data_IF_303481307217
#
_entry.id   IF_303481307217
#
_cell.length_a   1.000
_cell.length_b   1.000
_cell.length_c   1.000
_cell.angle_alpha   90.00
_cell.angle_beta   90.00
_cell.angle_gamma   90.00
#
_symmetry.space_group_name_H-M   'P 1'
#
loop_
_entity.id
_entity.type
_entity.pdbx_description
1 polymer ?
#
# COMPACT_ATOMS: atom_id res chain seq x y z
N UNK A 1 27.63 -36.83 -61.02
CA UNK A 1 26.24 -36.09 -60.54
C UNK A 1 26.33 -35.64 -59.59
N UNK A 2 27.76 -34.93 -59.27
CA UNK A 2 28.02 -34.36 -57.40
C UNK A 2 28.57 -33.13 -57.55
N UNK A 3 28.71 -32.30 -58.85
CA UNK A 3 28.91 -30.90 -58.68
C UNK A 3 27.69 -29.88 -58.35
N UNK A 4 26.88 -30.19 -58.33
CA UNK A 4 25.73 -29.15 -57.77
C UNK A 4 25.58 -28.74 -56.51
N UNK A 5 26.39 -29.60 -55.31
CA UNK A 5 26.22 -29.39 -53.78
C UNK A 5 27.05 -28.56 -53.06
N UNK A 6 28.42 -27.98 -54.02
CA UNK A 6 29.00 -27.18 -53.44
C UNK A 6 28.85 -25.40 -53.71
N UNK A 7 28.40 -25.39 -55.16
CA UNK A 7 27.84 -23.63 -55.30
C UNK A 7 26.95 -23.42 -54.45
N UNK A 8 25.70 -24.40 -53.93
CA UNK A 8 24.48 -23.95 -52.69
C UNK A 8 25.59 -23.93 -51.38
N UNK A 9 25.94 -24.14 -51.32
CA UNK A 9 26.97 -23.61 -49.81
C UNK A 9 28.12 -22.93 -50.33
N UNK A 10 28.47 -22.37 -50.89
CA UNK A 10 29.33 -21.12 -51.40
C UNK A 10 28.22 -20.14 -51.50
N UNK A 11 27.43 -20.22 -51.95
CA UNK A 11 26.44 -19.04 -52.23
C UNK A 11 25.57 -18.91 -50.96
N UNK A 12 25.30 -19.45 -50.13
CA UNK A 12 25.05 -19.39 -48.67
C UNK A 12 26.17 -18.34 -47.92
N UNK A 13 27.14 -19.16 -48.37
CA UNK A 13 28.86 -18.52 -47.40
C UNK A 13 28.53 -16.92 -47.78
N UNK A 14 28.66 -16.70 -49.45
CA UNK A 14 28.54 -15.05 -49.62
C UNK A 14 27.70 -14.64 -49.03
N UNK A 15 26.27 -14.92 -48.81
CA UNK A 15 25.13 -14.10 -48.97
C UNK A 15 25.27 -13.95 -47.44
N UNK A 16 25.88 -15.06 -46.00
CA UNK A 16 26.62 -13.96 -44.69
C UNK A 16 27.47 -12.94 -44.87
N UNK A 17 28.34 -13.01 -45.72
CA UNK A 17 29.29 -12.08 -45.74
C UNK A 17 28.55 -10.79 -46.17
N UNK A 18 27.88 -10.78 -47.00
CA UNK A 18 26.42 -9.30 -46.92
C UNK A 18 25.73 -9.16 -45.73
N UNK A 19 25.35 -9.69 -44.89
CA UNK A 19 24.89 -9.52 -43.83
C UNK A 19 26.58 -8.55 -42.96
N UNK A 20 25.89 -7.05 -42.75
CA UNK A 20 26.13 -5.95 -42.30
C UNK A 20 26.11 -6.12 -41.09
N UNK A 21 26.95 -6.96 -40.10
CA UNK A 21 26.71 -7.10 -38.88
C UNK A 21 27.21 -6.12 -38.04
N UNK A 22 25.99 -5.83 -37.66
CA UNK A 22 25.77 -5.07 -36.67
C UNK A 22 27.14 -4.22 -36.32
N UNK A 23 26.99 -2.90 -37.10
CA UNK A 23 28.37 -1.98 -37.35
C UNK A 23 28.69 -1.58 -35.57
N UNK A 24 29.85 -1.44 -35.33
CA UNK A 24 30.19 -1.51 -33.95
C UNK A 24 29.76 -0.35 -33.07
N UNK A 25 29.34 1.06 -34.01
CA UNK A 25 28.79 2.30 -33.67
C UNK A 25 27.17 1.72 -33.34
N UNK A 26 26.93 1.03 -34.37
CA UNK A 26 25.04 0.74 -34.05
C UNK A 26 25.14 -0.17 -33.20
N UNK A 27 25.71 -1.11 -32.88
CA UNK A 27 25.35 -2.28 -31.44
C UNK A 27 25.95 -0.87 -30.56
N UNK A 28 26.36 0.07 -30.57
CA UNK A 28 26.79 0.97 -29.44
C UNK A 28 25.48 1.63 -28.88
N UNK A 29 25.10 2.70 -30.13
CA UNK A 29 23.67 3.23 -29.54
C UNK A 29 22.89 2.05 -29.05
N UNK A 30 22.53 1.19 -29.66
CA UNK A 30 21.97 0.00 -29.44
C UNK A 30 21.81 -0.29 -27.90
N UNK A 31 23.06 -0.74 -27.41
CA UNK A 31 23.63 -0.34 -26.00
C UNK A 31 22.92 0.39 -25.14
N UNK A 32 23.42 1.48 -25.84
CA UNK A 32 22.73 3.20 -24.41
C UNK A 32 21.27 3.01 -24.45
N UNK A 33 20.75 2.96 -25.39
CA UNK A 33 19.22 3.14 -25.63
C UNK A 33 18.24 1.94 -24.88
N UNK A 34 18.75 0.76 -25.05
CA UNK A 34 18.29 -0.07 -24.07
C UNK A 34 18.69 0.14 -22.55
N UNK A 35 19.83 0.59 -22.10
CA UNK A 35 20.51 0.99 -21.43
C UNK A 35 20.04 1.83 -20.53
N UNK A 36 19.38 3.03 -21.26
CA UNK A 36 18.87 4.10 -20.23
C UNK A 36 17.35 3.38 -20.33
N UNK A 37 16.39 2.76 -21.42
CA UNK A 37 15.33 1.88 -21.14
C UNK A 37 15.79 1.32 -19.55
N UNK A 38 15.95 -0.03 -19.51
CA UNK A 38 16.16 -0.61 -18.70
C UNK A 38 16.17 0.07 -17.69
N UNK A 39 16.99 1.07 -17.04
CA UNK A 39 16.87 1.92 -15.75
C UNK A 39 15.37 2.54 -15.54
N UNK A 40 15.18 3.29 -16.56
CA UNK A 40 13.56 4.15 -16.61
C UNK A 40 12.49 3.09 -16.00
N UNK A 41 12.23 1.99 -16.53
CA UNK A 41 11.76 0.90 -16.10
C UNK A 41 11.86 0.41 -14.44
N UNK A 42 12.96 0.39 -14.66
CA UNK A 42 13.04 -0.51 -12.82
C UNK A 42 13.11 1.06 -11.87
N UNK A 43 12.92 2.15 -12.31
CA UNK A 43 12.80 3.25 -11.12
C UNK A 43 11.02 3.45 -10.98
N UNK A 44 10.59 3.10 -12.58
CA UNK A 44 9.09 3.13 -12.12
C UNK A 44 8.28 2.31 -11.63
N UNK A 45 9.03 0.64 -11.62
CA UNK A 45 8.63 -0.70 -10.74
C UNK A 45 8.72 -0.44 -9.39
N UNK A 46 9.64 0.13 -9.15
CA UNK A 46 9.74 0.62 -7.24
C UNK A 46 8.93 1.72 -6.92
N UNK A 47 8.62 2.58 -7.57
CA UNK A 47 7.58 3.84 -7.55
C UNK A 47 6.61 2.74 -7.29
N UNK A 48 5.98 2.22 -8.18
CA UNK A 48 4.55 0.89 -8.45
C UNK A 48 4.30 0.49 -6.65
N UNK A 49 5.77 -0.07 -6.83
CA UNK A 49 5.86 -0.99 -5.22
C UNK A 49 6.05 -0.14 -3.86
N UNK A 50 6.28 0.94 -3.62
CA UNK A 50 5.64 1.63 -2.57
C UNK A 50 4.44 2.08 -2.42
N UNK A 51 4.07 2.63 -3.92
CA UNK A 51 2.93 2.86 -3.74
C UNK A 51 1.33 2.40 -3.50
N UNK A 52 2.04 0.65 -3.89
CA UNK A 52 1.15 0.12 -3.60
C UNK A 52 0.76 -0.56 -2.03
N UNK A 53 2.17 -0.63 -1.48
CA UNK A 53 2.23 -0.78 -0.44
C UNK A 53 1.41 0.27 0.91
N UNK A 54 1.80 1.42 0.44
CA UNK A 54 0.83 2.75 0.29
C UNK A 54 -0.76 2.60 0.43
N UNK A 55 -0.94 2.42 -0.23
CA UNK A 55 -2.15 1.78 -0.71
C UNK A 55 -2.97 0.81 -0.03
N UNK A 56 -2.46 -0.39 0.27
CA UNK A 56 -2.42 -1.17 0.87
C UNK A 56 -2.99 -0.79 2.67
N UNK A 57 -1.65 0.09 3.03
CA UNK A 57 -2.12 0.44 4.51
C UNK A 57 -3.08 1.50 4.29
N UNK A 58 -3.41 2.44 3.49
CA UNK A 58 -4.78 3.02 3.45
C UNK A 58 -6.01 2.50 2.96
N UNK A 59 -6.00 1.26 2.88
CA UNK A 59 -7.38 0.47 2.84
C UNK A 59 -7.08 -0.15 3.88
N UNK A 60 -6.68 -0.57 4.59
CA UNK A 60 -6.46 -1.69 6.21
C UNK A 60 -7.03 -0.10 7.12
N UNK A 61 -6.86 1.15 7.22
CA UNK A 61 -7.02 2.18 7.79
C UNK A 61 -9.11 2.33 7.12
N UNK A 62 -8.82 2.88 6.41
CA UNK A 62 -10.39 2.94 5.66
C UNK A 62 -11.33 1.91 6.25
N UNK A 63 -10.88 0.60 6.13
CA UNK A 63 -11.75 -0.16 7.10
C UNK A 63 -12.11 -0.20 8.06
N UNK A 64 -11.14 -0.11 8.69
CA UNK A 64 -11.15 0.31 10.60
C UNK A 64 -11.86 1.30 10.77
N UNK A 65 -11.69 2.74 10.13
CA UNK A 65 -12.40 3.66 10.51
C UNK A 65 -13.63 3.49 9.74
N UNK A 66 -14.14 2.70 9.07
CA UNK A 66 -16.00 2.29 8.47
C UNK A 66 -16.22 1.15 9.41
N UNK A 67 -15.25 0.36 10.24
CA UNK A 67 -15.82 -0.05 11.28
C UNK A 67 -16.09 0.41 12.62
N UNK A 68 -15.56 1.09 12.75
CA UNK A 68 -15.69 1.63 14.25
C UNK A 68 -16.85 2.73 14.16
N UNK A 69 -16.88 3.29 12.95
CA UNK A 69 -17.88 4.53 12.55
C UNK A 69 -19.25 3.43 12.35
N UNK A 70 -19.27 2.44 12.03
CA UNK A 70 -20.91 1.65 12.23
C UNK A 70 -20.95 1.06 13.53
N UNK A 71 -20.00 0.82 14.42
CA UNK A 71 -20.12 0.51 15.76
C UNK A 71 -20.71 1.73 16.95
N UNK A 72 -20.30 2.90 16.25
CA UNK A 72 -20.38 4.38 17.39
C UNK A 72 -21.59 4.35 16.87
N UNK A 73 -22.25 4.53 15.29
CA UNK A 73 -23.46 4.72 14.80
C UNK A 73 -24.61 3.90 15.37
N UNK A 74 -24.53 2.67 15.62
CA UNK A 74 -25.26 1.51 16.03
C UNK A 74 -25.43 1.43 17.85
N UNK A 75 -24.96 2.46 18.14
CA UNK A 75 -24.82 3.16 19.81
C UNK A 75 -24.79 4.55 20.12
N UNK A 76 -26.31 4.71 19.33
CA UNK A 76 -26.23 6.66 19.54
C UNK A 76 -26.54 7.19 20.69
N UNK A 77 -27.05 6.60 21.44
CA UNK A 77 -27.20 6.52 23.00
C UNK A 77 -25.78 6.65 23.97
N UNK A 78 -25.26 6.44 23.34
CA UNK A 78 -23.89 5.95 24.47
C UNK A 78 -22.91 6.55 23.79
N UNK A 79 -22.78 7.32 22.51
CA UNK A 79 -21.78 7.64 21.91
C UNK A 79 -20.90 8.23 22.72
N UNK A 80 -20.92 9.32 23.69
CA UNK A 80 -19.62 9.70 24.52
C UNK A 80 -19.13 8.56 24.74
N UNK A 81 -18.99 7.25 25.16
CA UNK A 81 -18.31 6.07 25.67
C UNK A 81 -17.60 5.73 24.92
N UNK A 82 -17.45 6.32 23.48
CA UNK A 82 -16.48 5.85 22.23
C UNK A 82 -15.44 6.69 22.03
N UNK A 83 -15.52 7.44 22.85
CA UNK A 83 -14.47 8.87 22.79
C UNK A 83 -13.00 8.39 23.24
N UNK A 84 -12.11 8.26 22.89
CA UNK A 84 -10.56 7.23 23.11
C UNK A 84 -9.69 7.56 21.97
N UNK A 85 -8.21 7.42 22.99
CA UNK A 85 -6.84 7.36 22.01
C UNK A 85 -6.57 6.66 22.54
N UNK A 86 -6.49 5.67 20.71
CA UNK A 86 -5.28 4.00 21.17
C UNK A 86 -4.44 4.22 20.55
N UNK A 87 -3.32 4.40 21.76
CA UNK A 87 -1.69 3.93 21.24
C UNK A 87 -1.22 2.91 21.08
N UNK A 88 -0.49 1.77 20.19
CA UNK A 88 0.08 0.78 20.24
C UNK A 88 0.68 0.14 21.49
N UNK A 89 0.56 0.81 22.39
CA UNK A 89 1.60 0.57 23.78
C UNK A 89 -0.11 0.59 24.87
N UNK A 90 -1.43 1.26 24.66
CA UNK A 90 -2.49 1.21 25.47
C UNK A 90 -3.09 -0.28 25.81
N UNK A 91 -3.31 -0.79 26.48
CA UNK A 91 -3.70 -1.76 27.19
C UNK A 91 -5.27 -2.06 26.97
N UNK A 92 -5.64 -3.57 26.94
CA UNK A 92 -7.24 -3.55 26.90
C UNK A 92 -7.98 -2.58 27.85
N UNK A 93 -9.24 -1.67 27.00
CA UNK A 93 -9.98 -1.12 28.07
C UNK A 93 -10.92 -2.15 28.76
N UNK A 94 -10.08 -2.77 29.50
CA UNK A 94 -10.75 -3.35 30.40
C UNK A 94 -12.59 -3.35 31.15
N UNK A 95 -13.39 -3.22 30.72
CA UNK A 95 -14.60 -2.67 30.95
C UNK A 95 -15.46 -3.40 30.59
N UNK A 96 -16.34 -3.85 30.97
CA UNK A 96 -17.43 -5.11 30.81
C UNK A 96 -18.84 -4.76 30.46
N UNK A 97 -18.81 -3.04 29.66
CA UNK A 97 -19.76 -2.62 29.35
C UNK A 97 -19.53 -2.47 28.08
N UNK A 98 -20.84 -2.66 26.98
CA UNK A 98 -20.87 -2.97 25.90
C UNK A 98 -19.95 -2.01 25.24
N UNK A 99 -19.54 -1.14 25.25
CA UNK A 99 -18.43 -0.01 24.85
C UNK A 99 -17.46 -0.16 25.20
N UNK A 100 -17.18 -0.97 26.02
CA UNK A 100 -15.56 -2.15 26.26
C UNK A 100 -15.62 -2.82 25.58
N UNK A 101 -16.38 -3.83 25.45
CA UNK A 101 -15.93 -4.66 24.47
C UNK A 101 -15.75 -4.27 23.07
N UNK A 102 -16.44 -3.76 22.19
CA UNK A 102 -16.57 -3.05 20.90
C UNK A 102 -14.83 -2.41 21.25
N UNK A 103 -14.39 -1.61 21.97
CA UNK A 103 -13.25 -1.17 22.47
C UNK A 103 -12.01 -2.09 21.94
N UNK A 104 -12.47 -3.36 22.74
CA UNK A 104 -11.23 -4.20 22.90
C UNK A 104 -11.42 -5.12 21.56
N UNK A 105 -12.65 -5.47 20.61
CA UNK A 105 -12.50 -5.88 19.78
C UNK A 105 -11.66 -4.94 18.31
N UNK A 106 -11.74 -3.36 18.99
CA UNK A 106 -10.84 -2.57 18.34
C UNK A 106 -9.80 -2.98 18.20
N UNK A 107 -8.91 -2.63 19.46
CA UNK A 107 -7.90 -3.08 19.55
C UNK A 107 -6.91 -4.25 19.14
N UNK A 108 -7.71 -5.89 19.45
CA UNK A 108 -7.38 -6.86 18.41
C UNK A 108 -7.13 -6.92 16.81
N UNK A 109 -8.09 -6.06 16.29
CA UNK A 109 -8.65 -5.89 14.75
C UNK A 109 -7.04 -4.79 14.26
N UNK A 110 -7.02 -3.70 14.96
CA UNK A 110 -5.72 -3.13 15.22
C UNK A 110 -4.50 -3.64 15.43
N UNK A 111 -4.48 -3.99 16.34
CA UNK A 111 -2.81 -5.13 16.30
C UNK A 111 -2.99 -6.44 15.46
N UNK A 112 -3.85 -6.89 14.65
CA UNK A 112 -3.82 -7.84 13.71
C UNK A 112 -3.69 -7.21 12.36
N UNK A 113 -3.95 -5.98 12.02
CA UNK A 113 -3.79 -5.07 10.83
C UNK A 113 -2.07 -4.69 10.85
N UNK A 114 -1.75 -4.50 11.68
CA UNK A 114 -0.65 -3.64 11.91
C UNK A 114 1.04 -4.74 12.02
N UNK A 115 0.45 -5.61 12.73
CA UNK A 115 1.15 -6.91 13.19
C UNK A 115 1.83 -6.88 14.36
N UNK A 116 1.62 -7.68 15.20
CA UNK A 116 1.10 -7.95 16.38
C UNK A 116 2.81 -6.71 16.87
N UNK A 117 3.69 -7.28 16.41
CA UNK A 117 5.62 -7.08 16.45
C UNK A 117 5.98 -5.48 15.71
N UNK A 118 4.83 -4.93 15.00
CA UNK A 118 5.50 -3.58 14.24
C UNK A 118 4.72 -2.33 14.61
N UNK A 119 4.02 -2.33 15.59
CA UNK A 119 3.39 -1.01 16.12
C UNK A 119 4.15 -0.06 17.06
N UNK A 120 4.19 1.15 16.05
CA UNK A 120 5.24 2.12 16.64
C UNK A 120 4.80 3.20 17.44
N UNK A 121 4.58 3.76 18.51
CA UNK A 121 4.20 4.78 19.42
C UNK A 121 3.72 5.97 18.07
N UNK A 122 3.78 6.14 16.90
CA UNK A 122 3.08 7.05 16.59
C UNK A 122 2.50 6.94 15.51
N UNK A 123 1.73 5.21 15.60
CA UNK A 123 0.41 4.89 15.09
C UNK A 123 -0.65 5.40 16.04
N UNK A 124 -1.53 5.80 15.58
CA UNK A 124 -2.58 6.04 16.36
C UNK A 124 -4.28 5.87 16.07
N UNK A 125 -4.70 5.43 16.91
CA UNK A 125 -6.50 5.63 16.86
C UNK A 125 -6.80 6.24 17.68
N UNK A 126 -7.75 7.35 16.93
CA UNK A 126 -8.78 8.34 17.86
C UNK A 126 -9.52 8.76 17.35
N UNK A 127 -10.91 7.99 18.44
CA UNK A 127 -12.00 8.60 18.08
C UNK A 127 -12.10 10.18 18.89
N UNK A 128 -12.84 10.91 18.62
CA UNK A 128 -12.66 12.47 19.18
C UNK A 128 -13.80 12.86 18.94
N UNK A 129 -14.59 13.36 19.82
CA UNK A 129 -16.28 13.60 20.00
C UNK A 129 -16.17 15.15 20.40
N UNK A 130 -17.00 15.71 18.81
CA UNK A 130 -17.16 17.12 19.45
C UNK A 130 -18.30 17.08 20.07
N UNK A 131 -18.70 17.51 21.19
CA UNK A 131 -19.75 18.06 21.85
C UNK A 131 -20.92 19.10 21.79
N UNK A 132 -20.48 19.76 20.83
CA UNK A 132 -20.96 20.94 20.23
C UNK A 132 -22.00 20.70 18.94
N UNK A 133 -21.91 19.83 18.24
CA UNK A 133 -22.27 19.64 17.20
C UNK A 133 -23.11 18.08 16.97
N UNK A 134 -22.59 17.15 17.83
CA UNK A 134 -23.24 16.02 17.89
C UNK A 134 -21.83 15.24 16.76
N UNK A 135 -20.82 15.68 16.30
CA UNK A 135 -20.19 15.18 15.61
C UNK A 135 -18.73 14.26 16.21
N UNK A 136 -18.99 13.35 15.27
CA UNK A 136 -17.81 11.63 15.80
C UNK A 136 -17.03 12.52 15.03
N UNK A 137 -15.35 12.63 15.02
CA UNK A 137 -14.12 12.82 14.31
C UNK A 137 -13.42 11.28 14.84
N UNK A 138 -12.92 10.67 13.99
CA UNK A 138 -12.14 9.77 13.96
C UNK A 138 -11.36 9.80 13.11
N UNK A 139 -9.89 9.35 14.01
CA UNK A 139 -8.70 9.96 13.34
C UNK A 139 -7.84 8.66 13.34
N UNK A 140 -7.49 8.42 12.24
CA UNK A 140 -6.48 6.78 12.03
C UNK A 140 -5.10 7.53 11.49
N UNK A 141 -4.21 7.11 12.82
CA UNK A 141 -3.01 7.15 11.56
C UNK A 141 -1.83 5.80 11.50
N UNK A 142 -2.04 5.45 10.58
CA UNK A 142 -1.18 3.74 10.23
C UNK A 142 0.73 5.01 9.82
N UNK A 143 1.00 3.35 9.36
CA UNK A 143 2.86 4.06 9.29
C UNK A 143 3.86 4.61 10.17
N UNK A 144 3.91 4.87 10.76
CA UNK A 144 4.62 5.79 11.81
C UNK A 144 3.40 7.20 11.89
N UNK A 145 2.36 7.44 11.48
CA UNK A 145 2.13 8.64 11.34
C UNK A 145 2.26 9.18 9.56
N UNK A 146 2.69 8.79 8.95
CA UNK A 146 3.05 9.00 7.52
C UNK A 146 1.17 8.72 6.41
N UNK A 147 1.03 8.13 7.10
CA UNK A 147 -0.43 8.01 6.38
C UNK A 147 -1.55 8.34 7.70
N UNK A 148 -2.70 9.72 7.58
CA UNK A 148 -3.58 10.03 8.00
C UNK A 148 -5.11 9.73 7.46
N UNK A 149 -5.71 9.42 8.03
CA UNK A 149 -7.19 9.57 7.68
C UNK A 149 -8.21 9.96 8.63
N UNK A 150 -8.73 10.79 8.42
CA UNK A 150 -10.06 11.68 9.07
C UNK A 150 -11.39 11.53 8.15
N UNK A 151 -12.41 10.70 9.11
CA UNK A 151 -13.32 10.30 9.21
C UNK A 151 -14.50 11.82 9.97
N UNK A 152 -15.41 12.29 9.40
CA UNK A 152 -16.04 13.15 10.35
C UNK A 152 -17.57 12.84 10.17
N UNK A 153 -18.23 12.52 11.25
CA UNK A 153 -19.84 11.81 11.30
C UNK A 153 -20.55 12.86 11.70
N UNK A 154 -21.82 13.13 11.75
CA UNK A 154 -22.45 13.81 12.24
C UNK A 154 -23.53 13.02 12.90
N UNK A 155 -24.25 12.93 13.83
CA UNK A 155 -24.81 11.80 14.81
C UNK A 155 -26.32 13.13 14.58
N UNK A 156 -27.45 12.84 14.49
CA UNK A 156 -28.22 14.16 14.32
C UNK A 156 -29.59 13.41 15.71
#
# INVERSE_FOLDING_TARGET
MMLKTQNGMLYQIKKFKKSKGLSLIEALVAIIVVGIGIVSVLQLSMYAVITADNAIVKNKANFLAEMMAEDILADRTNVKNYSQVFTCNLGQSSSQDQAGLVKDKWNSNFQNILGKNNCTAKDIKQSSINNSEKSININIHLSEGKQKKYLGIKVQ
#
